data_IF_801978995084
#
_entry.id   IF_801978995084
#
_cell.length_a   1.000
_cell.length_b   1.000
_cell.length_c   1.000
_cell.angle_alpha   90.00
_cell.angle_beta   90.00
_cell.angle_gamma   90.00
#
_symmetry.space_group_name_H-M   'P 1'
#
loop_
_entity.id
_entity.type
_entity.pdbx_description
1 polymer ?
#
# COMPACT_ATOMS: atom_id res chain seq x y z
N UNK A 1 2.56 23.02 -13.21
CA UNK A 1 3.69 23.84 -13.55
C UNK A 1 5.31 23.85 -12.75
N UNK A 2 5.33 22.40 -12.45
CA UNK A 2 6.93 22.31 -11.54
C UNK A 2 8.29 22.26 -12.27
N UNK A 3 8.19 22.79 -13.61
CA UNK A 3 9.37 22.79 -14.73
C UNK A 3 10.35 24.35 -14.67
N UNK A 4 9.97 25.05 -13.42
CA UNK A 4 10.93 26.55 -13.92
C UNK A 4 11.96 25.78 -13.12
N UNK A 5 13.21 26.06 -14.20
CA UNK A 5 14.73 26.06 -14.03
C UNK A 5 15.08 27.16 -13.24
N UNK A 6 15.19 27.04 -11.28
CA UNK A 6 15.84 27.13 -10.14
C UNK A 6 16.45 26.34 -10.01
N UNK A 7 17.71 26.83 -8.91
CA UNK A 7 18.46 25.66 -8.72
C UNK A 7 17.95 24.56 -7.80
N UNK A 8 18.55 23.21 -7.42
CA UNK A 8 18.32 22.06 -6.75
C UNK A 8 17.69 22.46 -5.21
N UNK A 9 17.69 23.44 -4.73
CA UNK A 9 17.40 23.53 -3.44
C UNK A 9 16.03 24.18 -3.59
N UNK A 10 15.34 24.68 -4.73
CA UNK A 10 14.39 24.77 -4.34
C UNK A 10 12.94 24.07 -4.91
N UNK A 11 13.98 22.66 -5.11
CA UNK A 11 12.60 21.31 -5.78
C UNK A 11 12.62 21.07 -4.09
N UNK A 12 13.31 21.32 -3.53
CA UNK A 12 13.40 20.35 -1.78
C UNK A 12 11.74 21.32 -1.18
N UNK A 13 11.93 22.33 -1.46
CA UNK A 13 10.89 23.59 -0.89
C UNK A 13 9.72 23.23 -1.57
N UNK A 14 9.41 22.74 -2.49
CA UNK A 14 7.96 22.68 -3.19
C UNK A 14 7.93 21.20 -2.93
N UNK A 15 8.23 20.24 -2.41
CA UNK A 15 7.80 19.23 -1.77
C UNK A 15 7.98 19.15 -0.13
N UNK A 16 7.60 20.56 0.50
CA UNK A 16 8.18 20.45 2.06
C UNK A 16 7.18 20.15 3.37
N UNK A 17 5.37 19.98 2.17
CA UNK A 17 4.57 19.45 3.17
C UNK A 17 4.67 17.81 2.91
N UNK A 18 5.24 17.24 1.59
CA UNK A 18 5.51 16.37 1.91
C UNK A 18 6.07 15.52 2.83
N UNK A 19 7.51 15.92 2.92
CA UNK A 19 8.35 15.56 3.66
C UNK A 19 8.09 15.80 5.21
N UNK A 20 7.53 16.90 5.50
CA UNK A 20 7.07 16.75 6.83
C UNK A 20 6.05 16.16 7.46
N UNK A 21 5.02 15.89 6.22
CA UNK A 21 3.72 14.46 6.69
C UNK A 21 5.07 13.15 6.51
N UNK A 22 5.79 12.87 5.64
CA UNK A 22 6.20 11.63 5.99
C UNK A 22 7.10 11.45 7.26
N UNK A 23 7.69 12.90 7.34
CA UNK A 23 8.90 12.63 9.01
C UNK A 23 7.47 12.19 10.01
N UNK A 24 6.38 13.17 10.11
CA UNK A 24 5.25 12.86 10.83
C UNK A 24 4.99 11.24 11.15
N UNK A 25 4.58 10.74 10.51
CA UNK A 25 3.64 9.55 10.09
C UNK A 25 5.07 8.22 10.45
N UNK A 26 6.36 8.90 9.75
CA UNK A 26 7.32 8.09 9.86
C UNK A 26 7.93 7.89 11.39
N UNK A 27 7.66 9.57 12.19
CA UNK A 27 8.05 9.56 13.82
C UNK A 27 7.29 8.88 14.78
N UNK A 28 5.63 9.25 14.74
CA UNK A 28 4.65 8.03 15.34
C UNK A 28 4.67 6.82 15.18
N UNK A 29 5.30 6.20 13.78
CA UNK A 29 5.12 4.97 13.92
C UNK A 29 6.72 4.39 14.73
N UNK A 30 7.81 4.69 14.34
CA UNK A 30 8.82 4.77 15.38
C UNK A 30 8.68 4.73 16.72
N UNK A 31 7.64 5.78 17.68
CA UNK A 31 7.20 5.80 18.76
C UNK A 31 6.47 4.67 18.97
N UNK A 32 5.67 4.29 18.31
CA UNK A 32 4.27 3.35 17.97
C UNK A 32 5.37 1.85 18.48
N UNK A 33 6.39 1.30 17.56
CA UNK A 33 7.41 0.03 17.19
C UNK A 33 7.63 0.29 19.16
N UNK A 34 8.32 1.53 19.48
CA UNK A 34 8.97 1.21 21.40
C UNK A 34 7.85 1.08 22.32
N UNK A 35 7.12 2.16 22.04
CA UNK A 35 6.07 2.38 23.52
C UNK A 35 4.45 1.85 23.32
N UNK A 36 4.12 1.24 22.36
CA UNK A 36 2.77 0.84 22.02
C UNK A 36 2.02 2.22 22.34
N UNK A 37 1.19 2.93 21.04
CA UNK A 37 0.49 3.80 21.25
C UNK A 37 -1.23 3.46 21.01
N UNK A 38 -2.12 4.28 21.68
CA UNK A 38 -3.47 4.16 21.22
C UNK A 38 -3.69 4.51 19.91
N UNK A 39 -4.59 3.55 19.42
CA UNK A 39 -4.70 3.58 17.79
C UNK A 39 -5.10 4.93 17.42
N UNK A 40 -5.74 5.72 17.96
CA UNK A 40 -6.37 6.91 17.62
C UNK A 40 -5.27 8.20 17.54
N UNK A 41 -4.21 8.57 18.00
CA UNK A 41 -3.09 8.66 18.28
C UNK A 41 -2.52 8.71 16.31
N UNK A 42 -2.40 7.30 16.41
CA UNK A 42 -1.81 6.86 15.25
C UNK A 42 -2.62 7.31 14.05
N UNK A 43 -3.90 7.30 13.80
CA UNK A 43 -4.69 7.62 13.10
C UNK A 43 -4.84 9.79 12.70
N UNK A 44 -5.03 10.06 14.33
CA UNK A 44 -4.95 12.01 13.74
C UNK A 44 -3.61 11.84 12.92
N UNK A 45 -2.57 11.82 13.70
CA UNK A 45 -1.15 11.84 12.69
C UNK A 45 -1.06 11.50 11.85
N UNK A 46 -1.88 10.11 10.54
CA UNK A 46 -2.18 9.91 9.62
C UNK A 46 -3.16 10.63 8.81
N UNK A 47 -3.76 11.20 9.57
CA UNK A 47 -4.80 12.16 8.90
C UNK A 47 -4.23 13.53 8.68
N UNK A 48 -3.27 14.26 9.74
CA UNK A 48 -2.58 14.87 8.95
C UNK A 48 -1.50 15.19 8.55
N UNK A 49 -0.56 14.37 8.22
CA UNK A 49 0.57 13.44 7.29
C UNK A 49 -0.78 13.93 6.10
N UNK A 50 -1.33 12.91 6.08
CA UNK A 50 -1.94 12.90 4.60
C UNK A 50 -2.52 14.73 4.01
N UNK A 51 -3.13 15.07 5.17
CA UNK A 51 -3.53 16.51 5.20
C UNK A 51 -2.37 17.24 4.34
N UNK A 52 -1.30 17.23 4.88
CA UNK A 52 -0.28 18.14 4.26
C UNK A 52 0.58 17.69 2.59
N UNK A 53 0.12 16.37 2.51
CA UNK A 53 0.73 15.71 1.29
C UNK A 53 -0.26 15.96 0.13
N UNK A 54 -1.90 16.11 0.80
CA UNK A 54 -3.35 16.46 0.08
C UNK A 54 -2.68 17.96 -0.74
N UNK A 55 -2.40 19.22 0.64
CA UNK A 55 -1.91 20.49 0.01
C UNK A 55 -0.38 20.32 -0.56
N UNK A 56 0.05 19.61 -0.35
CA UNK A 56 1.31 19.56 -1.63
C UNK A 56 0.41 19.18 -3.12
N UNK A 57 -0.45 17.98 -3.41
CA UNK A 57 -0.32 17.87 -4.11
C UNK A 57 -1.34 18.60 -5.02
N UNK A 58 -1.86 19.85 -3.82
CA UNK A 58 -3.12 21.07 -5.06
C UNK A 58 -4.17 20.33 -4.78
N UNK A 59 -4.41 19.21 -3.65
CA UNK A 59 -6.19 19.01 -3.81
C UNK A 59 -7.02 19.93 -3.58
N UNK A 60 -6.65 20.65 -2.71
CA UNK A 60 -7.84 21.77 -1.70
C UNK A 60 -7.91 22.54 -3.26
N UNK A 61 -7.57 22.79 -4.45
CA UNK A 61 -7.70 23.60 -5.43
C UNK A 61 -9.16 22.66 -6.16
N UNK A 62 -9.55 21.89 -5.89
CA UNK A 62 -10.89 21.00 -6.12
C UNK A 62 -12.13 21.98 -6.05
N UNK A 63 -11.87 23.13 -4.44
CA UNK A 63 -13.01 23.21 -4.33
C UNK A 63 -13.26 24.94 -4.92
N UNK A 64 -12.04 25.40 -5.56
CA UNK A 64 -12.19 26.55 -6.43
C UNK A 64 -13.01 26.05 -7.87
N UNK A 65 -12.76 24.88 -8.52
CA UNK A 65 -13.43 23.84 -9.54
C UNK A 65 -14.42 23.80 -9.49
N UNK A 66 -15.22 22.95 -8.22
CA UNK A 66 -16.10 22.09 -8.46
C UNK A 66 -17.08 22.72 -7.35
N UNK A 67 -16.99 23.80 -6.79
CA UNK A 67 -17.62 24.34 -5.67
C UNK A 67 -17.25 23.61 -3.72
N UNK A 68 -17.18 24.47 -2.90
CA UNK A 68 -16.50 24.02 -1.68
C UNK A 68 -17.29 22.13 -1.07
N UNK A 69 -18.33 22.07 -0.96
CA UNK A 69 -19.30 21.17 -1.25
C UNK A 69 -18.74 19.64 -1.23
N UNK A 70 -18.61 19.88 -2.93
CA UNK A 70 -17.98 18.54 -3.97
C UNK A 70 -16.40 18.67 -3.81
N UNK A 71 -15.85 19.68 -3.55
CA UNK A 71 -14.38 20.27 -2.66
C UNK A 71 -14.47 18.89 -1.80
N UNK A 72 -15.07 19.51 -0.45
CA UNK A 72 -14.88 19.25 0.67
C UNK A 72 -15.11 17.71 0.80
N UNK A 73 -16.36 17.13 0.50
CA UNK A 73 -16.67 15.35 0.17
C UNK A 73 -16.10 14.75 -0.92
N UNK A 74 -15.35 15.19 -1.76
CA UNK A 74 -14.09 14.35 -2.19
C UNK A 74 -12.89 14.44 -1.25
N UNK A 75 -12.26 15.20 -1.04
CA UNK A 75 -11.20 15.79 -0.05
C UNK A 75 -11.36 14.49 1.15
N UNK A 76 -12.77 14.54 1.32
CA UNK A 76 -12.82 13.39 3.09
C UNK A 76 -12.63 12.20 2.67
N UNK A 77 -13.22 11.99 1.49
CA UNK A 77 -13.36 10.42 1.05
C UNK A 77 -12.35 10.23 0.17
N UNK A 78 -11.04 10.58 -0.10
CA UNK A 78 -10.02 10.64 -0.46
C UNK A 78 -9.14 10.28 1.01
N UNK A 79 -9.22 11.20 1.92
CA UNK A 79 -8.61 10.97 2.60
C UNK A 79 -8.85 9.64 3.79
N UNK A 80 -10.07 9.33 3.57
CA UNK A 80 -10.28 7.64 4.35
C UNK A 80 -9.81 7.07 3.77
N UNK A 81 -9.60 6.89 2.18
CA UNK A 81 -9.28 5.80 1.71
C UNK A 81 -7.84 5.85 1.43
N UNK A 82 -6.85 6.72 1.18
CA UNK A 82 -5.63 7.13 1.26
C UNK A 82 -5.14 6.45 2.94
N UNK A 83 -5.69 6.72 4.26
CA UNK A 83 -5.55 6.15 5.34
C UNK A 83 -5.95 4.73 5.68
N UNK A 84 -6.54 4.21 4.86
CA UNK A 84 -7.61 3.11 4.68
C UNK A 84 -6.47 2.37 4.11
N UNK A 85 -5.91 2.68 3.04
CA UNK A 85 -4.81 1.72 2.14
C UNK A 85 -3.38 1.74 2.58
N UNK A 86 -2.96 2.95 3.79
CA UNK A 86 -1.85 2.71 4.11
C UNK A 86 -1.77 1.70 5.01
N UNK A 87 -3.29 1.36 5.99
CA UNK A 87 -3.31 0.60 7.31
C UNK A 87 -3.27 -0.91 6.67
N UNK A 88 -4.17 -0.80 5.48
CA UNK A 88 -4.29 -2.58 4.43
C UNK A 88 -2.47 -2.35 4.38
N UNK A 89 -1.77 -2.13 3.60
CA UNK A 89 -0.08 -1.71 3.15
C UNK A 89 0.48 -2.18 4.84
N UNK A 90 0.27 -2.02 5.74
CA UNK A 90 1.40 -2.55 6.61
C UNK A 90 0.33 -3.57 7.20
N UNK A 91 -0.61 -4.01 7.50
CA UNK A 91 -1.32 -5.47 7.86
C UNK A 91 -0.70 -5.96 6.92
N UNK A 92 -0.46 -6.02 5.74
CA UNK A 92 0.45 -6.21 4.48
C UNK A 92 1.73 -7.30 4.86
N UNK A 93 2.36 -6.02 5.78
CA UNK A 93 3.98 -6.44 6.25
C UNK A 93 3.92 -8.03 7.32
N UNK A 94 3.70 -8.96 6.92
CA UNK A 94 3.20 -10.12 7.87
C UNK A 94 4.45 -11.30 7.38
N UNK A 95 4.96 -11.01 6.13
CA UNK A 95 6.77 -12.11 5.95
C UNK A 95 7.57 -11.34 5.38
N UNK A 96 9.07 -12.06 5.31
CA UNK A 96 9.92 -11.59 5.02
C UNK A 96 10.02 -11.48 3.62
N UNK A 97 10.11 -9.95 3.19
CA UNK A 97 10.65 -9.30 2.05
C UNK A 97 8.88 -8.80 1.10
N UNK A 98 8.09 -9.35 1.89
CA UNK A 98 6.68 -8.67 1.09
C UNK A 98 6.59 -7.25 0.42
N UNK A 99 6.76 -6.82 1.82
CA UNK A 99 6.73 -5.38 1.53
C UNK A 99 7.78 -4.57 0.58
N UNK A 100 9.00 -5.11 0.40
CA UNK A 100 10.02 -4.70 -0.50
C UNK A 100 9.82 -4.95 -1.78
N UNK A 101 9.58 -6.31 -1.94
CA UNK A 101 9.57 -6.68 -3.36
C UNK A 101 8.30 -6.28 -4.07
N UNK A 102 7.17 -6.23 -3.03
CA UNK A 102 5.29 -5.75 -3.95
C UNK A 102 5.84 -4.19 -3.94
N UNK A 103 6.77 -3.43 -2.96
CA UNK A 103 6.85 -1.73 -3.17
C UNK A 103 8.09 -1.75 -4.66
N UNK A 104 8.64 -2.88 -4.94
CA UNK A 104 9.23 -2.74 -6.33
C UNK A 104 7.92 -3.20 -7.34
N UNK A 105 6.97 -3.59 -7.48
CA UNK A 105 6.20 -4.17 -8.08
C UNK A 105 5.13 -3.03 -8.71
N UNK A 106 5.18 -1.57 -7.84
CA UNK A 106 3.95 -0.24 -7.56
C UNK A 106 5.31 0.90 -8.14
N UNK A 107 6.31 0.74 -7.52
CA UNK A 107 7.54 1.80 -8.20
C UNK A 107 7.90 1.77 -9.68
N UNK A 108 8.16 0.29 -9.97
CA UNK A 108 8.69 0.22 -11.44
C UNK A 108 7.67 0.96 -12.43
N UNK A 109 6.78 0.28 -11.96
CA UNK A 109 5.53 0.63 -13.15
C UNK A 109 5.20 2.20 -13.04
N UNK A 110 5.49 2.72 -12.07
CA UNK A 110 4.98 4.08 -11.39
C UNK A 110 6.17 5.21 -12.39
N UNK A 111 7.66 4.66 -11.98
CA UNK A 111 8.65 4.81 -13.41
C UNK A 111 8.75 4.86 -14.11
N UNK A 112 8.45 4.31 -14.97
CA UNK A 112 8.12 3.50 -16.49
C UNK A 112 7.08 4.67 -16.71
N UNK A 113 5.69 4.83 -16.29
CA UNK A 113 4.78 6.02 -16.63
C UNK A 113 4.98 7.13 -16.75
N UNK A 114 6.03 7.71 -15.05
CA UNK A 114 6.62 9.12 -15.47
C UNK A 114 7.38 9.37 -16.35
N UNK A 115 8.43 8.62 -16.93
CA UNK A 115 9.28 8.88 -17.98
C UNK A 115 8.54 8.70 -19.41
N UNK A 116 7.98 8.01 -19.48
CA UNK A 116 6.25 7.66 -20.93
C UNK A 116 5.29 9.20 -20.93
N UNK A 117 5.33 9.82 -19.86
CA UNK A 117 4.55 11.40 -20.21
C UNK A 117 5.43 12.11 -20.59
N UNK A 118 4.43 13.08 -21.37
CA UNK A 118 5.54 14.56 -21.49
C UNK A 118 5.77 15.40 -20.31
N UNK A 119 5.17 15.43 -19.50
CA UNK A 119 5.50 16.10 -18.32
C UNK A 119 5.51 15.07 -16.82
N UNK A 120 6.37 14.85 -16.59
CA UNK A 120 6.51 13.60 -15.18
C UNK A 120 5.72 14.42 -13.85
N UNK A 121 4.84 13.22 -13.53
CA UNK A 121 4.12 13.59 -12.62
C UNK A 121 4.87 14.09 -11.04
N UNK A 122 6.00 13.14 -11.21
CA UNK A 122 6.92 13.90 -9.59
C UNK A 122 8.64 13.47 -10.42
N UNK A 123 9.27 14.21 -9.95
CA UNK A 123 10.43 13.99 -9.90
C UNK A 123 10.79 12.74 -10.18
N UNK A 124 11.59 12.62 -11.31
CA UNK A 124 12.19 10.75 -11.51
C UNK A 124 13.51 10.56 -10.23
N UNK A 125 14.57 11.86 -9.86
CA UNK A 125 14.97 11.99 -9.07
C UNK A 125 14.77 10.88 -7.21
N UNK A 126 13.41 11.50 -7.04
CA UNK A 126 12.07 11.06 -6.32
C UNK A 126 11.84 9.39 -6.30
N UNK A 127 11.75 9.41 -7.42
CA UNK A 127 11.59 7.72 -7.39
C UNK A 127 12.40 6.60 -7.64
N UNK A 128 13.39 7.14 -8.39
CA UNK A 128 14.61 6.84 -8.32
C UNK A 128 15.32 6.41 -7.41
N UNK A 129 15.68 7.57 -5.88
CA UNK A 129 16.05 7.03 -4.95
C UNK A 129 15.50 6.32 -4.19
N UNK A 130 13.91 6.08 -4.25
CA UNK A 130 12.88 5.44 -3.53
C UNK A 130 13.26 3.77 -3.81
N UNK A 131 13.42 3.77 -5.35
CA UNK A 131 13.40 2.18 -5.69
C UNK A 131 15.10 2.15 -5.24
N UNK A 132 16.13 2.84 -5.21
CA UNK A 132 17.71 2.28 -4.90
C UNK A 132 16.87 1.84 -3.14
N UNK A 133 16.68 2.94 -2.46
CA UNK A 133 16.39 2.44 -1.39
C UNK A 133 15.84 1.36 -0.40
N UNK A 134 14.43 0.81 -1.87
CA UNK A 134 13.55 -0.30 -1.56
C UNK A 134 14.90 -1.87 -1.38
N UNK A 135 15.49 -1.32 -3.00
CA UNK A 135 16.55 -2.08 -3.28
C UNK A 135 17.53 -2.97 -2.21
N UNK A 136 17.92 -1.44 -1.73
CA UNK A 136 19.32 -2.02 -0.45
C UNK A 136 18.43 -2.67 0.81
N UNK A 137 16.71 -2.81 1.11
CA UNK A 137 16.06 -2.78 1.99
C UNK A 137 16.04 -4.55 1.70
N UNK A 138 15.91 -4.62 0.49
CA UNK A 138 15.81 -6.52 -0.09
C UNK A 138 16.55 -6.89 -0.17
N UNK A 139 18.19 -6.29 0.18
CA UNK A 139 19.57 -7.77 0.65
C UNK A 139 19.20 -7.92 2.37
N UNK A 140 18.68 -7.30 2.96
CA UNK A 140 18.16 -7.16 4.28
C UNK A 140 17.02 -8.16 4.69
N UNK A 141 16.41 -7.66 4.14
CA UNK A 141 14.50 -8.71 4.21
C UNK A 141 14.34 -9.51 3.68
N UNK A 142 14.27 -9.53 1.88
CA UNK A 142 13.87 -10.62 1.26
C UNK A 142 14.77 -11.95 1.93
N UNK A 143 14.54 -12.40 2.36
CA UNK A 143 15.12 -13.92 2.95
C UNK A 143 14.00 -14.89 3.44
N UNK A 144 14.66 -16.00 3.62
CA UNK A 144 13.97 -17.25 4.21
C UNK A 144 13.47 -16.89 5.51
N UNK A 145 12.82 -17.26 6.15
CA UNK A 145 11.60 -17.26 7.56
C UNK A 145 12.82 -17.74 8.50
N UNK A 146 13.52 -16.59 9.43
CA UNK A 146 14.36 -16.38 10.36
C UNK A 146 15.63 -16.38 10.40
N UNK A 147 15.50 -15.56 8.40
CA UNK A 147 17.01 -15.38 8.05
C UNK A 147 17.34 -14.36 7.36
N UNK A 148 16.03 -13.31 7.77
CA UNK A 148 15.85 -11.73 7.34
C UNK A 148 16.93 -11.44 8.80
N UNK A 149 17.41 -9.64 8.03
CA UNK A 149 18.61 -8.78 8.81
C UNK A 149 17.90 -8.06 9.56
N UNK A 150 16.47 -7.04 8.97
CA UNK A 150 16.17 -6.50 9.32
C UNK A 150 14.38 -6.69 9.00
N UNK A 151 13.68 -5.88 9.50
CA UNK A 151 12.27 -5.81 9.27
C UNK A 151 11.80 -4.66 8.88
N UNK A 152 10.85 -4.07 8.21
CA UNK A 152 10.40 -2.81 8.14
C UNK A 152 9.58 -2.14 9.31
N UNK A 153 8.82 -3.00 10.16
CA UNK A 153 8.05 -2.56 10.72
C UNK A 153 6.91 -1.35 10.65
N UNK A 154 6.58 -0.83 11.39
CA UNK A 154 5.36 0.48 10.77
C UNK A 154 6.07 1.15 10.52
N UNK A 155 7.12 1.90 10.61
CA UNK A 155 8.20 2.97 10.30
C UNK A 155 8.19 2.71 8.62
N UNK A 156 8.31 1.69 8.19
CA UNK A 156 8.96 1.25 7.14
C UNK A 156 7.54 1.29 6.43
N UNK A 157 6.75 0.41 6.32
CA UNK A 157 5.62 -0.43 6.41
C UNK A 157 4.49 1.08 5.35
N UNK A 158 4.42 1.44 6.49
CA UNK A 158 3.47 3.00 6.25
C UNK A 158 4.24 4.33 5.91
N UNK A 159 5.61 4.29 5.89
CA UNK A 159 6.48 5.33 5.09
C UNK A 159 6.35 4.76 3.78
N UNK A 160 6.66 3.57 3.43
CA UNK A 160 6.37 3.83 1.45
C UNK A 160 5.27 3.27 1.10
N UNK A 161 4.12 3.35 2.20
CA UNK A 161 2.74 3.49 1.66
C UNK A 161 2.52 4.72 1.49
N UNK A 162 3.24 5.75 2.48
CA UNK A 162 2.86 7.15 2.56
C UNK A 162 3.36 7.86 0.71
N UNK A 163 4.70 7.09 0.77
CA UNK A 163 5.34 7.50 -0.69
C UNK A 163 4.73 7.14 -1.68
N UNK A 164 3.95 5.72 -1.94
CA UNK A 164 3.77 5.34 -3.40
C UNK A 164 1.94 5.91 -3.32
N UNK A 165 1.34 6.16 -2.20
CA UNK A 165 0.19 6.72 -2.29
C UNK A 165 0.42 8.73 -2.76
N UNK A 166 1.44 9.14 -2.10
CA UNK A 166 1.94 10.35 -3.11
C UNK A 166 1.99 10.43 -4.87
N UNK A 167 2.71 9.30 -5.30
CA UNK A 167 3.03 9.10 -6.54
C UNK A 167 1.59 8.32 -6.96
N UNK A 168 0.72 8.16 -6.60
CA UNK A 168 -0.13 7.58 -7.25
C UNK A 168 -1.24 8.88 -7.59
N UNK A 169 -1.10 9.52 -6.21
CA UNK A 169 -2.00 10.43 -6.38
C UNK A 169 -1.71 12.09 -6.83
N UNK A 170 -0.55 12.17 -7.12
CA UNK A 170 -0.18 12.71 -8.34
C UNK A 170 -0.26 12.31 -9.79
N UNK A 171 -0.04 10.80 -10.00
CA UNK A 171 -0.60 10.25 -11.58
C UNK A 171 -2.08 10.65 -11.35
N UNK A 172 -2.66 10.22 -10.63
CA UNK A 172 -4.16 10.35 -10.84
C UNK A 172 -4.67 12.07 -10.80
N UNK A 173 -4.32 12.89 -10.04
CA UNK A 173 -4.26 14.49 -10.82
C UNK A 173 -3.57 15.14 -11.58
N UNK A 174 -2.77 14.54 -12.44
CA UNK A 174 -2.27 14.67 -13.64
C UNK A 174 -3.21 14.08 -14.49
N UNK A 175 -3.42 12.65 -14.63
CA UNK A 175 -4.13 12.21 -15.71
C UNK A 175 -5.81 12.07 -15.77
N UNK A 176 -6.41 12.58 -14.30
CA UNK A 176 -7.94 12.72 -14.39
C UNK A 176 -7.97 11.05 -13.91
N UNK A 177 -7.56 10.42 -14.09
CA UNK A 177 -7.94 8.77 -14.38
C UNK A 177 -7.68 8.18 -13.01
N UNK A 178 -8.66 7.70 -12.35
CA UNK A 178 -9.00 7.00 -10.79
C UNK A 178 -8.70 5.41 -11.07
N UNK A 179 -8.51 4.93 -12.22
CA UNK A 179 -8.12 3.79 -12.86
C UNK A 179 -6.96 2.92 -12.13
N UNK A 180 -5.98 4.21 -12.05
CA UNK A 180 -4.49 3.98 -11.83
C UNK A 180 -4.01 3.07 -10.04
N UNK A 181 -5.42 3.18 -9.51
CA UNK A 181 -5.19 2.56 -8.29
C UNK A 181 -5.15 1.19 -8.33
N UNK A 182 -5.38 0.06 -9.85
CA UNK A 182 -4.88 -0.46 -10.03
C UNK A 182 -3.33 -1.04 -9.69
N UNK A 183 -2.09 -0.23 -9.76
CA UNK A 183 -0.85 -0.45 -9.33
C UNK A 183 -0.86 -0.99 -7.78
N UNK A 184 -2.16 -0.77 -7.05
CA UNK A 184 -1.69 -1.64 -5.60
C UNK A 184 -2.98 -2.41 -5.23
N UNK A 185 -3.57 -3.21 -6.48
CA UNK A 185 -5.19 -4.32 -6.48
C UNK A 185 -4.75 -5.09 -5.87
N UNK A 186 -3.79 -6.07 -5.91
CA UNK A 186 -3.53 -6.96 -5.77
C UNK A 186 -3.32 -7.10 -3.65
N UNK A 187 -2.74 -6.23 -3.06
CA UNK A 187 -2.64 -6.09 -1.52
C UNK A 187 -4.11 -5.14 -1.25
N UNK A 188 -4.75 -4.91 -1.94
CA UNK A 188 -5.97 -4.18 -1.67
C UNK A 188 -7.17 -5.25 -1.72
N UNK A 189 -7.00 -6.01 -2.76
CA UNK A 189 -7.88 -6.53 -2.76
C UNK A 189 -8.00 -7.95 -1.27
N UNK A 190 -6.59 -8.67 -1.21
CA UNK A 190 -6.08 -9.47 0.25
C UNK A 190 -6.68 -8.97 1.39
N UNK A 191 -6.60 -7.27 1.71
CA UNK A 191 -6.40 -6.82 2.66
C UNK A 191 -7.96 -6.30 3.07
N UNK A 192 -8.79 -5.92 2.14
CA UNK A 192 -9.93 -5.27 2.18
C UNK A 192 -11.07 -6.69 2.24
N UNK A 193 -10.78 -7.66 1.74
CA UNK A 193 -11.86 -8.95 1.81
C UNK A 193 -11.03 -9.92 3.21
N UNK A 194 -10.02 -10.05 3.28
CA UNK A 194 -9.61 -9.71 4.58
C UNK A 194 -10.22 -9.02 6.01
N UNK A 195 -10.43 -7.78 5.96
CA UNK A 195 -11.23 -6.85 6.32
C UNK A 195 -13.25 -7.25 6.64
N UNK A 196 -13.51 -7.60 5.61
CA UNK A 196 -15.08 -8.33 5.26
C UNK A 196 -14.94 -8.86 6.21
N UNK A 197 -14.26 -10.05 5.71
CA UNK A 197 -14.36 -11.59 6.37
C UNK A 197 -14.43 -11.10 8.09
N UNK A 198 -13.14 -10.15 8.39
CA UNK A 198 -13.20 -10.33 10.04
C UNK A 198 -14.91 -9.45 10.34
N UNK A 199 -14.77 -8.78 9.92
CA UNK A 199 -16.48 -8.00 10.69
C UNK A 199 -17.48 -9.40 10.24
N UNK A 200 -17.77 -9.85 9.30
CA UNK A 200 -18.18 -11.39 9.22
C UNK A 200 -18.40 -11.82 10.43
N UNK A 201 -17.20 -12.26 10.74
CA UNK A 201 -17.37 -13.23 12.21
C UNK A 201 -17.25 -12.03 13.22
N UNK A 202 -17.40 -10.86 13.27
CA UNK A 202 -17.92 -10.10 14.21
C UNK A 202 -16.39 -9.68 15.43
N UNK A 203 -14.98 -9.79 14.54
CA UNK A 203 -14.25 -9.78 15.64
C UNK A 203 -13.78 -8.31 15.48
N UNK A 204 -12.99 -8.03 16.19
CA UNK A 204 -12.66 -6.67 16.41
C UNK A 204 -11.18 -6.64 15.94
N UNK A 205 -11.40 -5.32 15.05
CA UNK A 205 -10.58 -4.91 14.06
C UNK A 205 -8.94 -4.57 14.44
N UNK A 206 -9.02 -3.91 15.58
CA UNK A 206 -8.03 -3.30 15.98
C UNK A 206 -6.92 -4.65 16.45
N UNK A 207 -7.42 -5.96 16.56
CA UNK A 207 -6.55 -6.58 17.43
C UNK A 207 -5.88 -7.82 15.68
N UNK A 208 -4.84 -8.22 16.44
CA UNK A 208 -3.43 -8.53 16.00
C UNK A 208 -3.81 -9.98 15.44
N UNK A 209 -4.10 -10.20 13.91
CA UNK A 209 -4.57 -11.14 13.50
C UNK A 209 -3.38 -11.84 12.39
N UNK A 210 -3.71 -13.30 11.86
CA UNK A 210 -2.76 -13.79 10.62
C UNK A 210 -3.55 -14.79 9.81
N UNK A 211 -5.30 -13.69 9.09
CA UNK A 211 -5.88 -14.31 8.46
C UNK A 211 -5.76 -14.08 6.94
N UNK A 212 -4.83 -13.20 6.22
CA UNK A 212 -4.59 -13.02 5.25
C UNK A 212 -4.44 -13.87 4.09
N UNK A 213 -4.42 -14.05 3.33
CA UNK A 213 -4.23 -15.16 2.10
C UNK A 213 -2.77 -15.50 2.02
N UNK A 214 -2.04 -14.54 2.08
CA UNK A 214 -0.68 -15.07 1.99
C UNK A 214 -0.49 -15.20 3.03
N UNK A 215 -0.30 -14.76 4.20
CA UNK A 215 0.01 -15.69 5.58
C UNK A 215 -0.77 -17.10 5.70
N UNK A 216 -1.20 -17.14 4.78
CA UNK A 216 -2.01 -18.63 4.96
C UNK A 216 -1.21 -19.84 3.99
N UNK A 217 -0.51 -18.89 3.35
CA UNK A 217 0.19 -19.39 2.23
C UNK A 217 1.70 -19.20 3.12
N UNK A 218 1.80 -18.79 3.61
CA UNK A 218 3.26 -18.58 4.17
C UNK A 218 3.59 -19.56 5.45
N UNK A 219 2.00 -19.82 6.30
CA UNK A 219 2.89 -20.59 7.50
C UNK A 219 1.95 -21.57 7.39
N UNK A 220 0.52 -21.63 7.12
CA UNK A 220 -0.35 -23.11 6.86
C UNK A 220 -0.12 -23.93 5.77
N UNK A 221 0.09 -23.31 4.72
CA UNK A 221 0.67 -24.09 3.79
C UNK A 221 2.35 -24.32 3.53
N UNK A 222 3.09 -23.78 4.15
CA UNK A 222 4.54 -23.76 3.98
C UNK A 222 5.36 -23.43 3.44
N UNK A 223 4.46 -22.51 2.41
CA UNK A 223 5.34 -22.37 0.50
C UNK A 223 6.46 -21.73 1.35
N UNK A 224 6.71 -20.89 2.24
CA UNK A 224 7.73 -19.86 2.39
C UNK A 224 8.02 -18.75 2.15
N UNK A 225 8.40 -17.28 2.83
CA UNK A 225 8.35 -16.35 2.94
C UNK A 225 8.86 -15.84 1.52
N UNK A 226 9.73 -16.06 0.89
CA UNK A 226 10.66 -15.57 -0.41
C UNK A 226 9.36 -15.88 -1.44
N UNK A 227 8.69 -16.96 -1.91
CA UNK A 227 8.17 -17.84 -2.59
C UNK A 227 6.67 -16.96 -2.86
N UNK A 228 6.23 -16.69 -1.51
CA UNK A 228 5.17 -16.39 -1.28
C UNK A 228 5.16 -14.45 -1.68
N UNK A 229 6.06 -13.99 -1.31
CA UNK A 229 6.51 -12.44 -1.93
C UNK A 229 6.93 -12.24 -3.06
N UNK A 230 7.16 -13.04 -3.96
CA UNK A 230 7.58 -13.13 -5.10
C UNK A 230 6.31 -13.19 -6.20
N UNK A 231 5.29 -14.24 -5.46
CA UNK A 231 4.16 -14.24 -6.06
C UNK A 231 3.03 -12.86 -5.96
N UNK A 232 3.36 -12.31 -4.76
CA UNK A 232 2.15 -11.05 -4.89
C UNK A 232 2.91 -9.67 -5.24
N UNK A 233 4.38 -9.58 -5.15
CA UNK A 233 4.92 -9.11 -6.23
C UNK A 233 4.59 -9.18 -7.86
N UNK A 234 5.11 -9.99 -8.28
CA UNK A 234 4.66 -10.50 -10.18
C UNK A 234 3.48 -10.23 -10.57
N UNK A 235 2.60 -11.08 -9.52
CA UNK A 235 1.24 -10.58 -9.65
C UNK A 235 0.81 -9.51 -9.71
N UNK A 236 1.16 -8.46 -9.07
CA UNK A 236 0.61 -7.09 -9.35
C UNK A 236 1.95 -6.52 -10.16
N UNK A 237 2.69 -7.07 -10.35
CA UNK A 237 3.79 -6.40 -11.44
C UNK A 237 3.48 -6.84 -13.06
N UNK A 238 3.02 -8.03 -13.22
CA UNK A 238 1.80 -8.54 -14.50
C UNK A 238 0.58 -7.91 -14.72
N UNK A 239 -0.25 -7.69 -13.45
CA UNK A 239 -1.39 -6.55 -13.75
C UNK A 239 -0.86 -5.29 -14.38
N UNK A 240 -0.03 -4.53 -13.49
CA UNK A 240 0.23 -3.26 -13.55
C UNK A 240 0.68 -3.42 -15.29
N UNK A 241 1.87 -4.02 -15.41
CA UNK A 241 2.47 -3.60 -16.98
C UNK A 241 1.36 -4.20 -17.88
N UNK A 242 0.48 -5.23 -17.73
CA UNK A 242 -0.82 -5.29 -18.47
C UNK A 242 -1.39 -3.99 -18.64
N UNK A 243 -2.05 -3.45 -17.90
CA UNK A 243 -2.44 -2.23 -18.06
C UNK A 243 -1.69 -1.10 -18.52
N UNK A 244 -0.51 -1.12 -18.85
CA UNK A 244 0.05 -0.14 -19.20
C UNK A 244 0.67 -0.48 -20.88
N UNK A 245 0.62 -1.86 -21.17
CA UNK A 245 1.24 -1.78 -22.21
C UNK A 245 0.08 -2.44 -23.02
N UNK A 246 -0.98 -3.13 -22.44
CA UNK A 246 -1.95 -4.12 -23.53
C UNK A 246 -3.37 -3.64 -22.84
N UNK A 247 -3.81 -2.62 -22.01
CA UNK A 247 -4.97 -1.97 -22.13
C UNK A 247 -5.01 -0.87 -23.39
N UNK A 248 -5.59 -0.85 -23.59
CA UNK A 248 -6.26 0.55 -24.90
C UNK A 248 -6.12 1.65 -23.87
N UNK A 249 -5.95 2.98 -24.36
CA UNK A 249 -5.71 4.51 -23.68
C UNK A 249 -7.17 4.47 -24.22
N UNK A 250 -8.34 3.99 -23.42
CA UNK A 250 -9.17 4.42 -23.15
C UNK A 250 -10.19 4.50 -22.15
N UNK A 251 -11.04 5.75 -21.68
CA UNK A 251 -11.56 5.38 -20.45
C UNK A 251 -12.62 4.27 -20.79
N UNK A 252 -13.63 3.40 -21.01
CA UNK A 252 -14.12 2.31 -21.01
C UNK A 252 -12.97 1.01 -20.57
N UNK A 253 -11.86 1.05 -21.40
CA UNK A 253 -11.16 -0.15 -21.44
C UNK A 253 -10.56 -0.07 -20.24
N UNK A 254 -9.43 1.15 -19.78
CA UNK A 254 -9.32 1.50 -18.02
C UNK A 254 -10.20 0.86 -17.35
N UNK A 255 -11.53 1.12 -17.08
CA UNK A 255 -12.97 0.83 -16.04
C UNK A 255 -12.70 -0.63 -16.45
N UNK A 256 -13.00 -1.38 -17.43
CA UNK A 256 -12.80 -2.72 -17.93
C UNK A 256 -11.89 -3.55 -17.27
N UNK A 257 -10.61 -3.19 -17.83
CA UNK A 257 -9.41 -3.75 -16.89
C UNK A 257 -9.53 -4.14 -15.73
N UNK A 258 -9.46 -2.79 -14.83
CA UNK A 258 -9.68 -1.96 -13.23
C UNK A 258 -10.75 -4.09 -13.50
N UNK A 259 -11.89 -3.55 -13.68
CA UNK A 259 -13.28 -4.32 -12.82
C UNK A 259 -13.45 -5.34 -13.51
N UNK A 260 -12.49 -6.14 -14.58
CA UNK A 260 -12.52 -7.45 -14.95
C UNK A 260 -11.28 -8.05 -13.62
N UNK A 261 -10.03 -7.11 -13.26
CA UNK A 261 -9.21 -8.05 -12.46
C UNK A 261 -9.99 -7.76 -11.14
N UNK A 262 -10.22 -7.06 -10.57
CA UNK A 262 -10.99 -7.06 -9.13
C UNK A 262 -11.90 -8.03 -9.10
N UNK A 263 -12.49 -8.42 -10.38
CA UNK A 263 -13.48 -9.81 -10.49
C UNK A 263 -12.65 -10.83 -10.19
N UNK A 264 -11.58 -11.08 -10.80
CA UNK A 264 -10.72 -12.48 -10.98
C UNK A 264 -10.08 -12.50 -9.79
N UNK A 265 -9.52 -11.41 -9.20
CA UNK A 265 -8.40 -11.56 -7.97
C UNK A 265 -9.80 -11.77 -6.53
N UNK A 266 -10.80 -11.40 -6.80
CA UNK A 266 -11.85 -11.91 -5.36
C UNK A 266 -12.34 -12.77 -5.82
N UNK A 267 -12.59 -13.33 -6.90
CA UNK A 267 -12.64 -14.63 -7.12
C UNK A 267 -11.71 -15.88 -6.64
N UNK A 268 -10.54 -15.43 -6.80
CA UNK A 268 -9.50 -16.38 -6.84
C UNK A 268 -9.02 -16.27 -5.16
N UNK A 269 -9.14 -15.02 -4.30
CA UNK A 269 -9.29 -15.12 -3.00
C UNK A 269 -9.73 -16.10 -2.53
N UNK A 270 -11.48 -15.69 -2.56
CA UNK A 270 -12.18 -16.41 -2.32
C UNK A 270 -12.55 -18.04 -2.55
N UNK A 271 -12.15 -18.48 -3.70
CA UNK A 271 -12.06 -20.15 -3.81
C UNK A 271 -11.32 -20.23 -2.93
N UNK A 272 -9.72 -19.57 -2.54
CA UNK A 272 -8.48 -20.26 -1.83
C UNK A 272 -8.47 -19.95 -0.03
N UNK A 273 -9.45 -19.21 0.16
CA UNK A 273 -9.79 -19.26 1.34
C UNK A 273 -10.68 -20.16 1.50
N UNK A 274 -11.81 -20.51 0.53
CA UNK A 274 -12.99 -21.48 0.91
C UNK A 274 -11.92 -22.70 1.36
N UNK A 275 -10.87 -22.93 0.27
CA UNK A 275 -9.91 -24.50 0.23
C UNK A 275 -8.94 -24.32 1.25
N UNK A 276 -8.67 -23.17 1.68
CA UNK A 276 -7.64 -23.58 2.80
C UNK A 276 -7.73 -22.63 4.38
N UNK A 277 -8.78 -22.00 4.73
CA UNK A 277 -8.90 -21.21 5.46
C UNK A 277 -9.36 -22.21 7.03
N UNK A 278 -10.03 -23.51 6.82
CA UNK A 278 -9.92 -24.70 7.67
C UNK A 278 -8.66 -24.99 8.33
N UNK A 279 -7.50 -24.58 7.77
CA UNK A 279 -5.85 -25.07 8.39
C UNK A 279 -5.73 -24.01 9.27
N UNK A 280 -6.31 -22.53 9.15
CA UNK A 280 -5.78 -21.68 9.97
C UNK A 280 -6.81 -21.57 11.54
N UNK A 281 -8.36 -22.47 11.26
CA UNK A 281 -8.71 -22.84 12.48
C UNK A 281 -8.21 -24.01 13.24
N UNK A 282 -7.65 -25.18 12.23
CA UNK A 282 -6.82 -26.19 12.87
C UNK A 282 -5.55 -25.34 13.53
N UNK A 283 -4.96 -24.55 13.14
CA UNK A 283 -3.98 -23.95 14.05
C UNK A 283 -4.04 -23.47 15.51
N UNK A 284 -5.26 -22.69 15.28
CA UNK A 284 -6.02 -21.88 16.12
C UNK A 284 -6.57 -22.63 17.60
N UNK A 285 -7.08 -23.72 16.98
CA UNK A 285 -7.38 -24.92 17.97
C UNK A 285 -6.69 -25.58 18.85
N UNK A 286 -5.42 -25.81 18.15
CA UNK A 286 -4.46 -26.05 18.30
C UNK A 286 -3.21 -25.96 19.80
N UNK A 287 -3.13 -24.38 19.47
CA UNK A 287 -3.03 -23.35 20.32
C UNK A 287 -3.84 -22.91 21.49
N UNK A 288 -5.02 -23.34 21.68
CA UNK A 288 -5.73 -23.28 22.88
C UNK A 288 -5.79 -24.65 23.23
N UNK A 289 -5.32 -25.45 22.98
CA UNK A 289 -5.58 -27.33 23.66
C UNK A 289 -3.99 -27.06 24.55
N UNK A 290 -3.05 -26.79 23.66
CA UNK A 290 -1.55 -26.55 24.57
C UNK A 290 -1.67 -25.25 25.72
N UNK A 291 -1.75 -24.74 25.73
CA UNK A 291 -2.49 -23.74 26.63
C UNK A 291 -3.29 -24.31 27.72
N UNK A 292 -3.87 -25.01 27.64
CA UNK A 292 -4.90 -25.62 28.35
C UNK A 292 -4.07 -26.84 29.17
N UNK A 293 -3.29 -27.41 28.41
CA UNK A 293 -2.59 -28.65 28.94
C UNK A 293 -1.25 -27.46 30.07
N UNK A 294 -0.79 -27.15 29.87
CA UNK A 294 0.08 -26.39 30.49
C UNK A 294 -0.41 -25.37 32.09
N UNK A 295 -1.64 -25.08 31.81
CA UNK A 295 -2.30 -24.92 33.31
C UNK A 295 -2.64 -26.30 34.03
#
# INVERSE_FOLDING_TARGET
GLQGAHGDWCVVLDYWPFLLGLLLVAGISFVDDIVSLPDSIRLVVQFVSYGMMFWNLGVFDLFGKYGWMIGLGTTILALIVVVGATNVINFMDGVNGITAAYSLSVLVPLFILNNSMPIPFVLNSLIGVVILGVLVFCLFNFRPKGKAKCFAGDVGSIGIAYIMLFMIGSLILVTGDLTYLILLLVYGIDGCLTICHRILLHENLGEAHRKHAYQLMANELKIGHVKVSSFYALLQLVISLGFIYLCPNTEIAHWSYLASTIIILTLAYILFMKKYYHLHEEYLASLKNKHNDSN
#
